data_IF_806618341574
#
_entry.id   IF_806618341574
#
_cell.length_a   1.000
_cell.length_b   1.000
_cell.length_c   1.000
_cell.angle_alpha   90.00
_cell.angle_beta   90.00
_cell.angle_gamma   90.00
#
_symmetry.space_group_name_H-M   'P 1'
#
loop_
_entity.id
_entity.type
_entity.pdbx_description
1 polymer ?
#
# COMPACT_ATOMS: atom_id res chain seq x y z
N UNK A 1 -19.48 -17.69 5.09
CA UNK A 1 -19.36 -16.45 4.82
C UNK A 1 -18.79 -15.84 3.68
N UNK A 2 -19.01 -15.04 2.71
CA UNK A 2 -18.62 -15.43 1.47
C UNK A 2 -17.23 -14.53 0.96
N UNK A 3 -16.06 -14.70 0.73
CA UNK A 3 -14.89 -13.56 0.99
C UNK A 3 -15.14 -12.66 -0.35
N UNK A 4 -16.14 -12.91 -0.96
CA UNK A 4 -16.52 -11.60 -2.33
C UNK A 4 -17.45 -10.54 -1.23
N UNK A 5 -17.93 -10.30 -0.47
CA UNK A 5 -18.21 -9.56 0.09
C UNK A 5 -17.47 -8.75 1.03
N UNK A 6 -17.80 -7.32 1.20
CA UNK A 6 -17.07 -6.39 1.47
C UNK A 6 -16.53 -6.56 2.97
N UNK A 7 -15.48 -6.21 3.43
CA UNK A 7 -14.91 -6.72 4.81
C UNK A 7 -14.49 -5.09 5.54
N UNK A 8 -14.97 -5.17 6.33
CA UNK A 8 -14.06 -4.05 7.37
C UNK A 8 -13.50 -4.34 8.76
N UNK A 9 -12.68 -4.08 9.69
CA UNK A 9 -12.57 -4.53 10.93
C UNK A 9 -13.56 -4.02 11.98
N UNK A 10 -13.18 -5.65 12.95
CA UNK A 10 -14.23 -5.72 13.94
C UNK A 10 -14.19 -4.80 14.79
N UNK A 11 -12.98 -3.87 15.51
CA UNK A 11 -13.08 -3.28 16.22
C UNK A 11 -12.09 -2.10 16.08
N UNK A 12 -12.40 -0.88 16.68
CA UNK A 12 -10.96 0.44 16.50
C UNK A 12 -9.86 -0.25 17.36
N UNK A 13 -8.47 0.23 16.33
CA UNK A 13 -7.44 -0.06 16.93
C UNK A 13 -6.34 1.47 17.08
N UNK A 14 -6.04 1.60 17.77
CA UNK A 14 -5.16 2.63 17.81
C UNK A 14 -3.49 2.53 17.69
N UNK A 15 -2.74 3.39 17.22
CA UNK A 15 -1.46 2.58 17.00
C UNK A 15 -1.06 4.58 17.27
N UNK A 16 0.21 4.78 18.24
CA UNK A 16 1.23 5.92 18.46
C UNK A 16 2.50 5.67 17.76
N UNK A 17 2.76 6.72 17.43
CA UNK A 17 3.91 6.54 16.58
C UNK A 17 4.64 7.80 15.74
N UNK A 18 5.84 8.25 15.41
CA UNK A 18 6.22 9.47 14.51
C UNK A 18 5.67 8.95 13.50
N UNK A 19 5.81 10.40 12.50
CA UNK A 19 5.50 10.45 11.20
C UNK A 19 7.38 10.31 10.43
N UNK A 20 7.65 9.65 9.55
CA UNK A 20 8.63 9.43 9.06
C UNK A 20 9.66 10.53 8.53
N UNK A 21 8.10 11.36 7.62
CA UNK A 21 9.05 12.39 7.53
C UNK A 21 9.34 13.84 7.91
N UNK A 22 7.87 14.17 8.78
CA UNK A 22 7.39 15.11 9.75
C UNK A 22 7.98 14.73 11.16
N UNK A 23 8.36 13.78 11.60
CA UNK A 23 9.09 13.69 13.13
C UNK A 23 7.50 14.19 14.15
N UNK A 24 6.50 14.24 13.76
CA UNK A 24 5.31 14.51 14.76
C UNK A 24 4.71 13.04 15.24
N UNK A 25 4.69 13.60 16.68
CA UNK A 25 4.53 12.28 17.16
C UNK A 25 2.56 12.43 16.76
N UNK A 26 2.20 11.47 16.29
CA UNK A 26 0.76 11.35 16.23
C UNK A 26 -0.07 9.70 16.50
N UNK A 27 -0.89 10.29 16.86
CA UNK A 27 -2.11 9.00 17.47
C UNK A 27 -3.17 9.09 16.10
N UNK A 28 -3.01 7.74 15.75
CA UNK A 28 -4.04 7.32 14.12
C UNK A 28 -5.01 6.13 15.29
N UNK A 29 -6.50 6.51 14.85
CA UNK A 29 -7.26 5.14 15.47
C UNK A 29 -7.86 4.91 14.07
N UNK A 30 -7.60 3.35 13.47
CA UNK A 30 -8.52 2.63 12.56
C UNK A 30 -9.70 2.13 13.17
N UNK A 31 -10.93 2.98 12.07
CA UNK A 31 -11.88 1.99 12.77
C UNK A 31 -13.07 1.70 11.97
N UNK A 32 -14.17 0.44 12.17
CA UNK A 32 -14.67 0.23 11.58
C UNK A 32 -15.83 0.78 10.24
N UNK A 33 -16.37 0.64 9.12
CA UNK A 33 -16.68 1.32 8.40
C UNK A 33 -17.66 0.42 7.84
N UNK A 34 -18.96 1.16 7.50
CA UNK A 34 -20.08 0.41 6.99
C UNK A 34 -20.11 0.37 5.38
N UNK A 35 -20.87 -0.88 4.61
CA UNK A 35 -20.10 -1.10 3.20
C UNK A 35 -20.65 0.10 2.35
N UNK A 36 -19.57 0.04 1.20
CA UNK A 36 -19.88 1.43 0.38
C UNK A 36 -18.63 2.88 0.97
N UNK A 37 -18.35 2.43 2.12
CA UNK A 37 -17.71 3.67 2.39
C UNK A 37 -16.29 3.77 2.07
N UNK A 38 -15.83 2.78 1.45
CA UNK A 38 -14.28 2.80 1.36
C UNK A 38 -13.61 3.21 2.26
N UNK A 39 -12.22 3.78 1.83
CA UNK A 39 -11.10 3.98 2.84
C UNK A 39 -11.25 5.55 3.04
N UNK A 40 -11.61 6.01 4.33
CA UNK A 40 -11.58 7.54 4.83
C UNK A 40 -10.47 7.89 5.43
N UNK A 41 -9.87 9.00 5.50
CA UNK A 41 -9.13 9.76 6.44
C UNK A 41 -9.74 10.96 6.68
N UNK A 42 -9.68 10.97 8.22
CA UNK A 42 -9.88 11.89 8.79
C UNK A 42 -9.08 12.43 9.64
N UNK A 43 -8.59 13.95 9.64
CA UNK A 43 -7.87 14.73 10.59
C UNK A 43 -8.43 15.37 11.82
N UNK A 44 -8.45 14.58 12.86
CA UNK A 44 -9.07 15.25 14.21
C UNK A 44 -8.27 16.57 14.87
N UNK A 45 -6.84 16.62 14.77
CA UNK A 45 -6.55 18.23 14.67
C UNK A 45 -7.26 19.24 14.30
N UNK A 46 -8.16 18.86 13.53
CA UNK A 46 -8.67 20.53 12.75
C UNK A 46 -10.22 20.14 12.95
N UNK A 47 -10.59 21.43 12.94
CA UNK A 47 -12.30 21.42 13.27
C UNK A 47 -13.45 21.38 12.13
N UNK A 48 -12.78 21.74 10.72
CA UNK A 48 -13.30 21.71 9.44
C UNK A 48 -12.71 21.18 8.26
N UNK A 49 -13.16 20.69 7.25
CA UNK A 49 -12.50 20.17 6.11
C UNK A 49 -11.67 19.20 6.19
N UNK A 50 -11.84 18.59 6.91
CA UNK A 50 -10.93 17.61 7.76
C UNK A 50 -10.97 15.93 7.04
N UNK A 51 -11.96 15.66 6.21
CA UNK A 51 -12.19 15.07 5.69
C UNK A 51 -11.44 14.29 4.21
N UNK A 52 -10.52 13.11 4.19
CA UNK A 52 -10.03 13.32 3.03
C UNK A 52 -10.13 11.76 2.18
N UNK A 53 -10.23 11.44 1.01
CA UNK A 53 -10.98 10.34 0.07
C UNK A 53 -9.62 10.30 -0.47
N UNK A 54 -8.46 8.84 -0.17
CA UNK A 54 -7.87 8.25 -0.79
C UNK A 54 -7.64 7.68 -2.25
N UNK A 55 -7.69 8.81 -3.07
CA UNK A 55 -8.32 8.17 -4.10
C UNK A 55 -7.20 8.87 -5.14
N UNK A 56 -6.70 8.34 -6.55
CA UNK A 56 -5.50 8.52 -7.23
C UNK A 56 -5.92 9.63 -7.75
N UNK A 57 -7.29 10.37 -8.06
CA UNK A 57 -7.14 12.25 -8.12
C UNK A 57 -6.74 12.85 -7.29
N UNK A 58 -6.55 12.49 -6.22
CA UNK A 58 -6.39 13.61 -4.72
C UNK A 58 -5.07 13.07 -4.01
N UNK A 59 -4.47 12.22 -5.17
CA UNK A 59 -2.89 12.57 -4.80
C UNK A 59 -2.01 13.32 -5.36
N UNK A 60 -1.58 14.23 -3.88
CA UNK A 60 -1.16 15.59 -4.09
C UNK A 60 0.55 15.48 -4.26
N UNK A 61 1.30 14.46 -3.70
CA UNK A 61 2.52 14.49 -3.87
C UNK A 61 2.36 13.05 -4.44
N UNK A 62 3.86 12.14 -4.41
CA UNK A 62 3.96 11.16 -5.08
C UNK A 62 5.86 10.90 -5.36
N UNK A 63 6.14 12.07 -4.21
CA UNK A 63 7.69 12.01 -3.96
C UNK A 63 8.39 11.71 -2.37
N UNK A 64 8.91 10.56 -2.69
CA UNK A 64 9.49 10.08 -1.55
C UNK A 64 8.20 8.91 -0.73
N UNK A 65 7.03 9.74 -0.62
CA UNK A 65 5.80 8.78 0.26
C UNK A 65 4.90 9.36 -0.61
N UNK A 66 3.96 8.46 -1.02
CA UNK A 66 2.23 9.16 -1.32
C UNK A 66 1.71 9.80 -0.45
N UNK A 67 0.80 10.70 -1.05
CA UNK A 67 0.25 12.39 -0.25
C UNK A 67 -1.13 12.42 -0.82
N UNK A 68 -1.98 12.44 0.02
CA UNK A 68 -3.61 12.47 -0.80
C UNK A 68 -3.90 13.84 -0.29
N UNK A 69 -4.62 14.66 -0.99
CA UNK A 69 -4.79 15.90 -0.02
C UNK A 69 -6.58 16.09 -1.20
N UNK A 70 -7.57 16.47 0.20
CA UNK A 70 -9.07 17.38 -0.41
C UNK A 70 -8.81 18.49 -1.19
N UNK A 71 -10.05 18.88 -1.32
CA UNK A 71 -10.02 20.15 -2.30
C UNK A 71 -9.73 21.61 -1.59
N UNK A 72 -9.66 21.34 -0.09
CA UNK A 72 -9.23 22.44 0.94
C UNK A 72 -7.87 22.42 1.16
N UNK A 73 -7.11 21.48 0.26
CA UNK A 73 -5.21 21.61 1.04
C UNK A 73 -4.91 20.45 2.22
N UNK A 74 -6.11 19.83 2.56
CA UNK A 74 -5.83 19.01 4.18
C UNK A 74 -5.69 17.87 3.38
N UNK A 75 -4.61 17.36 3.87
CA UNK A 75 -3.63 16.37 3.29
C UNK A 75 -3.26 15.21 4.60
N UNK A 76 -2.81 14.02 4.37
CA UNK A 76 -2.17 12.68 4.86
C UNK A 76 -1.24 12.35 3.63
N UNK A 77 0.17 11.93 4.30
CA UNK A 77 0.96 11.20 3.81
C UNK A 77 1.68 10.55 4.33
N UNK A 78 2.35 9.72 3.38
CA UNK A 78 3.12 7.96 4.25
C UNK A 78 2.34 7.20 4.57
N UNK A 79 0.70 7.13 3.53
CA UNK A 79 -0.03 6.30 3.48
C UNK A 79 0.13 4.96 3.01
N UNK A 80 1.23 4.53 2.23
CA UNK A 80 1.37 3.52 1.40
C UNK A 80 1.41 2.03 1.90
N UNK A 81 2.16 2.02 3.16
CA UNK A 81 2.29 1.32 3.80
C UNK A 81 1.24 0.60 4.97
N UNK A 82 0.37 1.45 5.41
CA UNK A 82 -0.89 1.50 6.04
C UNK A 82 -2.13 0.64 4.51
N UNK A 83 -2.21 1.39 3.26
CA UNK A 83 -2.62 1.11 2.65
C UNK A 83 -2.61 -0.15 2.01
N UNK A 84 -1.62 -0.92 2.05
CA UNK A 84 -0.71 -2.25 1.36
C UNK A 84 -1.17 -3.07 2.46
N UNK A 85 -1.25 -2.79 3.48
CA UNK A 85 -1.95 -4.07 4.32
C UNK A 85 -3.41 -4.14 4.63
N UNK A 86 -4.24 -2.53 4.33
CA UNK A 86 -5.54 -2.67 4.24
C UNK A 86 -6.04 -3.64 2.72
N UNK A 87 -5.14 -3.36 1.76
CA UNK A 87 -5.54 -3.82 0.23
C UNK A 87 -5.09 -5.46 0.49
N UNK A 88 -3.93 -5.77 0.71
CA UNK A 88 -3.55 -7.58 1.39
C UNK A 88 -4.47 -8.43 1.83
N UNK A 89 -5.14 -7.57 3.09
CA UNK A 89 -6.18 -7.94 4.40
C UNK A 89 -7.34 -7.95 3.17
N UNK A 90 -7.87 -7.59 2.29
CA UNK A 90 -8.99 -7.03 1.50
C UNK A 90 -10.05 -5.98 2.53
N UNK A 91 -9.56 -5.28 3.81
CA UNK A 91 -10.37 -4.53 3.92
C UNK A 91 -10.88 -3.52 3.02
N UNK A 92 -12.09 -3.74 2.73
CA UNK A 92 -12.56 -2.46 1.86
C UNK A 92 -13.36 -1.18 2.21
N UNK A 93 -13.82 -1.54 3.51
CA UNK A 93 -14.23 -0.64 3.94
C UNK A 93 -13.22 0.06 5.69
N UNK A 94 -12.94 1.34 5.74
CA UNK A 94 -12.39 1.80 7.27
C UNK A 94 -12.43 3.26 7.04
N UNK A 95 -12.64 3.40 8.81
CA UNK A 95 -12.63 5.27 8.95
C UNK A 95 -11.05 5.22 9.41
N UNK A 96 -10.15 5.94 9.20
CA UNK A 96 -8.50 6.38 9.68
C UNK A 96 -8.94 7.85 10.13
N UNK A 97 -8.71 8.28 11.58
CA UNK A 97 -8.87 9.16 12.41
C UNK A 97 -7.48 9.51 12.68
N UNK A 98 -6.19 10.21 12.57
CA UNK A 98 -5.49 10.86 12.81
C UNK A 98 -5.33 12.20 13.10
N UNK A 99 -4.36 12.99 14.31
CA UNK A 99 -4.54 13.44 14.88
C UNK A 99 -3.06 14.64 14.60
N UNK A 100 -2.44 13.56 13.31
CA UNK A 100 -1.34 14.94 12.61
C UNK A 100 -1.48 14.11 10.92
N UNK A 101 -0.75 15.24 9.63
CA UNK A 101 -0.79 15.16 8.69
C UNK A 101 0.21 13.63 8.10
N UNK A 102 0.27 12.93 8.92
CA UNK A 102 1.24 12.02 8.29
C UNK A 102 1.24 10.50 9.25
N UNK A 103 0.58 9.40 8.79
CA UNK A 103 0.61 8.00 9.24
C UNK A 103 1.90 7.76 9.88
N UNK A 104 1.59 7.53 11.24
CA UNK A 104 2.89 6.71 11.95
C UNK A 104 3.20 5.33 10.98
N UNK A 105 5.07 5.75 10.77
CA UNK A 105 5.74 5.35 10.49
C UNK A 105 6.16 3.56 10.82
N UNK A 106 5.76 3.58 12.21
CA UNK A 106 5.82 2.19 12.87
C UNK A 106 7.36 2.05 13.14
N UNK A 107 7.67 0.50 12.47
CA UNK A 107 8.35 -0.64 12.40
C UNK A 107 9.19 0.14 10.87
N UNK A 108 8.67 0.65 10.45
CA UNK A 108 8.81 1.14 8.68
C UNK A 108 8.31 -0.41 7.46
N UNK A 109 7.71 -0.89 8.46
CA UNK A 109 6.66 -1.83 7.65
C UNK A 109 5.38 -2.05 7.65
N UNK A 110 4.42 -2.58 6.90
CA UNK A 110 2.85 -3.34 7.11
C UNK A 110 2.80 -4.07 8.50
N UNK A 111 3.67 -4.94 8.75
CA UNK A 111 3.84 -6.17 9.74
C UNK A 111 2.74 -5.35 11.47
N UNK A 112 2.54 -4.46 11.87
CA UNK A 112 2.48 -4.29 12.77
C UNK A 112 0.46 -3.84 12.29
N UNK A 113 0.61 -3.16 11.40
CA UNK A 113 -0.86 -3.02 11.40
C UNK A 113 -1.45 -4.03 10.63
N UNK A 114 -0.57 -5.15 10.12
CA UNK A 114 -1.26 -6.43 9.68
C UNK A 114 -1.47 -7.06 10.83
N UNK A 115 -1.02 -7.06 11.82
CA UNK A 115 -1.03 -7.98 13.07
C UNK A 115 -2.14 -7.38 14.28
N UNK A 116 -1.88 -6.39 13.99
CA UNK A 116 -3.36 -5.73 15.21
C UNK A 116 -4.53 -5.70 14.45
N UNK A 117 -4.75 -6.02 13.30
CA UNK A 117 -6.07 -5.68 12.39
C UNK A 117 -6.51 -7.40 12.72
N UNK A 118 -5.41 -8.13 12.12
CA UNK A 118 -5.93 -9.54 12.63
C UNK A 118 -6.41 -10.29 14.23
N UNK A 119 -5.67 -9.48 14.73
CA UNK A 119 -5.46 -9.53 16.49
C UNK A 119 -7.53 -9.11 17.02
N UNK A 120 -7.74 -7.96 16.21
CA UNK A 120 -9.26 -7.89 16.58
C UNK A 120 -10.06 -8.48 15.35
N UNK A 121 -10.04 -8.90 14.76
CA UNK A 121 -10.63 -9.63 13.60
C UNK A 121 -11.01 -9.07 12.72
N UNK A 122 -11.69 -9.49 11.52
CA UNK A 122 -12.13 -8.91 10.24
C UNK A 122 -13.67 -9.38 10.16
N UNK A 123 -14.34 -8.33 10.11
CA UNK A 123 -15.71 -8.21 9.71
C UNK A 123 -16.67 -8.25 8.35
N UNK A 124 -17.73 -9.24 7.68
CA UNK A 124 -17.51 -9.61 6.45
C UNK A 124 -18.59 -8.77 6.17
N UNK A 125 -19.36 -8.05 5.44
CA UNK A 125 -20.64 -7.53 5.04
C UNK A 125 -21.33 -8.20 4.05
N UNK A 126 -22.46 -7.83 4.14
CA UNK A 126 -23.84 -8.88 3.43
C UNK A 126 -23.33 -8.42 1.42
N UNK A 127 -22.67 -7.20 1.73
CA UNK A 127 -22.35 -6.24 0.36
C UNK A 127 -21.21 -7.10 -0.47
N UNK A 128 -21.68 -7.51 -2.00
CA UNK A 128 -20.59 -7.76 -2.70
C UNK A 128 -19.46 -6.91 -2.78
N UNK A 129 -18.44 -7.25 -3.31
CA UNK A 129 -17.26 -6.55 -3.55
C UNK A 129 -17.08 -6.29 -4.89
N UNK A 130 -16.92 -4.96 -5.39
CA UNK A 130 -16.69 -4.73 -7.16
C UNK A 130 -14.85 -4.80 -7.24
N UNK A 131 -14.98 -5.21 -8.60
CA UNK A 131 -13.22 -5.65 -8.98
C UNK A 131 -12.80 -4.50 -10.34
N UNK A 132 -12.00 -4.05 -10.48
CA UNK A 132 -11.51 -3.18 -11.61
C UNK A 132 -11.20 -4.56 -12.37
N UNK A 133 -11.08 -4.83 -13.31
CA UNK A 133 -10.88 -5.76 -14.33
C UNK A 133 -9.70 -5.23 -15.59
N UNK A 134 -9.00 -5.40 -15.39
CA UNK A 134 -8.35 -4.92 -17.08
C UNK A 134 -8.46 -4.95 -18.16
N UNK A 135 -8.82 -4.46 -19.30
CA UNK A 135 -9.03 -4.80 -20.97
C UNK A 135 -7.69 -4.61 -21.68
N UNK A 136 -7.15 -3.85 -21.29
CA UNK A 136 -6.03 -3.20 -22.34
C UNK A 136 -4.65 -2.88 -21.30
N UNK A 137 -3.66 -3.25 -21.94
CA UNK A 137 -2.43 -3.06 -21.29
C UNK A 137 -2.18 -1.59 -21.48
N UNK A 138 -1.97 -0.97 -20.54
CA UNK A 138 -1.25 0.53 -19.97
C UNK A 138 0.08 0.13 -20.20
N UNK A 139 1.12 1.26 -20.05
CA UNK A 139 3.31 1.03 -19.58
C UNK A 139 2.70 2.49 -19.65
N UNK A 140 3.55 2.87 -18.47
CA UNK A 140 4.20 4.43 -18.31
C UNK A 140 6.08 4.13 -18.88
N UNK A 141 6.80 4.84 -19.16
CA UNK A 141 7.63 5.05 -19.52
C UNK A 141 8.57 6.46 -18.82
N UNK A 142 9.99 6.06 -18.05
CA UNK A 142 10.13 7.14 -17.34
C UNK A 142 11.53 6.64 -17.28
N UNK A 143 12.63 6.93 -18.82
CA UNK A 143 13.68 6.57 -19.10
C UNK A 143 13.97 4.81 -18.88
N UNK A 144 15.11 4.62 -17.70
CA UNK A 144 14.70 3.42 -17.80
C UNK A 144 13.68 2.99 -16.88
N UNK A 145 13.17 3.82 -16.31
CA UNK A 145 11.50 3.38 -15.14
C UNK A 145 10.58 2.90 -15.85
N UNK A 146 9.92 1.74 -15.91
CA UNK A 146 9.18 1.30 -16.83
C UNK A 146 7.80 0.44 -15.60
N UNK A 147 6.55 0.81 -15.85
CA UNK A 147 5.60 0.47 -15.47
C UNK A 147 4.51 -0.21 -16.37
N UNK A 148 3.93 -1.18 -16.31
CA UNK A 148 2.74 -1.88 -16.86
C UNK A 148 2.01 -2.21 -15.82
N UNK A 149 0.12 -2.27 -16.32
CA UNK A 149 -0.61 -3.11 -16.27
C UNK A 149 -1.05 -3.61 -17.19
N UNK A 150 -1.13 -5.15 -17.33
CA UNK A 150 -1.97 -5.96 -18.31
C UNK A 150 -3.31 -7.04 -17.80
N UNK A 151 -4.23 -7.64 -18.40
CA UNK A 151 -4.72 -7.90 -18.62
C UNK A 151 -4.46 -9.54 -17.79
N UNK A 152 -5.13 -9.94 -16.52
CA UNK A 152 -5.30 -10.63 -16.17
C UNK A 152 -6.59 -11.67 -16.43
N UNK A 153 -6.88 -13.14 -15.87
CA UNK A 153 -7.59 -13.83 -16.07
C UNK A 153 -8.99 -13.49 -14.56
N UNK A 154 -7.95 -14.09 -13.73
CA UNK A 154 -8.54 -13.73 -12.42
C UNK A 154 -7.51 -13.29 -11.26
N UNK A 155 -6.32 -12.97 -11.13
CA UNK A 155 -5.38 -12.54 -10.39
C UNK A 155 -4.96 -11.54 -10.86
N UNK A 156 -4.35 -10.45 -9.39
CA UNK A 156 -3.59 -9.51 -9.84
C UNK A 156 -2.05 -9.95 -9.32
N UNK A 157 -1.03 -10.33 -10.01
CA UNK A 157 0.08 -10.59 -10.15
C UNK A 157 0.67 -9.00 -10.16
N UNK A 158 2.09 -9.25 -9.25
CA UNK A 158 2.84 -8.44 -9.40
C UNK A 158 4.31 -8.33 -9.20
N UNK A 159 4.85 -8.38 -10.77
CA UNK A 159 5.99 -8.61 -10.85
C UNK A 159 7.19 -7.00 -10.90
N UNK A 160 7.82 -7.20 -10.14
CA UNK A 160 9.11 -5.99 -9.86
C UNK A 160 10.38 -6.16 -9.72
N UNK A 161 10.81 -5.47 -10.12
CA UNK A 161 12.30 -5.46 -10.66
C UNK A 161 12.86 -4.21 -9.42
N UNK A 162 13.52 -4.06 -9.13
CA UNK A 162 14.92 -3.56 -8.05
C UNK A 162 16.02 -3.35 -8.63
N UNK A 163 16.32 -2.04 -9.04
CA UNK A 163 18.20 -2.01 -9.97
C UNK A 163 18.70 -0.65 -8.70
N UNK A 164 19.77 -0.67 -7.95
CA UNK A 164 20.65 -0.26 -7.14
C UNK A 164 22.17 -0.49 -8.13
N UNK A 165 23.02 0.86 -8.05
CA UNK A 165 24.32 0.61 -8.38
C UNK A 165 24.64 0.35 -6.43
N UNK A 166 24.28 0.67 -5.42
CA UNK A 166 24.93 -0.04 -4.55
C UNK A 166 24.83 -1.31 -4.13
N UNK A 167 25.93 -2.41 -4.24
CA UNK A 167 26.03 -3.79 -4.43
C UNK A 167 25.40 -4.55 -3.73
N UNK A 168 25.31 -4.03 -2.17
CA UNK A 168 24.59 -4.88 -1.11
C UNK A 168 22.66 -4.83 -1.29
N UNK A 169 22.39 -3.80 -2.54
CA UNK A 169 20.66 -3.84 -2.72
C UNK A 169 20.98 -4.46 -4.16
N UNK A 170 21.40 -4.09 -5.01
CA UNK A 170 22.03 -4.72 -6.21
C UNK A 170 20.74 -4.58 -6.87
N UNK A 171 20.63 -6.10 -7.99
CA UNK A 171 18.91 -6.19 -8.40
C UNK A 171 18.31 -7.22 -7.66
N UNK A 172 16.98 -7.08 -7.67
CA UNK A 172 16.41 -7.95 -7.15
C UNK A 172 14.81 -7.71 -7.88
N UNK A 173 14.21 -9.26 -7.83
CA UNK A 173 13.00 -9.88 -8.29
C UNK A 173 12.02 -10.16 -7.52
N UNK A 174 11.24 -10.30 -7.07
CA UNK A 174 10.04 -11.00 -7.21
C UNK A 174 8.70 -10.59 -7.79
N UNK A 175 8.24 -11.65 -7.74
CA UNK A 175 6.63 -12.16 -8.66
C UNK A 175 5.75 -12.52 -7.28
N UNK A 176 4.45 -11.54 -6.84
CA UNK A 176 3.86 -12.55 -6.18
C UNK A 176 2.15 -12.35 -7.03
N UNK A 177 1.62 -13.49 -6.36
CA UNK A 177 -0.23 -13.33 -6.95
C UNK A 177 -0.49 -12.96 -5.50
N UNK A 178 -1.44 -11.64 -5.77
CA UNK A 178 -1.78 -10.53 -4.44
C UNK A 178 -2.61 -11.44 -3.71
N UNK A 179 -3.69 -12.40 -4.47
CA UNK A 179 -4.83 -13.07 -3.51
C UNK A 179 -4.50 -14.40 -3.23
N UNK A 180 -3.26 -14.82 -3.46
CA UNK A 180 -2.92 -16.40 -3.65
C UNK A 180 -1.78 -16.88 -2.45
N UNK A 181 -0.43 -15.87 -2.79
CA UNK A 181 0.72 -15.42 -2.19
C UNK A 181 0.55 -15.54 -1.11
N UNK A 182 1.38 -16.20 0.10
CA UNK A 182 2.09 -15.58 1.18
C UNK A 182 2.29 -14.44 1.17
N UNK A 183 1.92 -13.47 1.56
CA UNK A 183 2.49 -11.61 1.72
C UNK A 183 3.28 -11.46 3.36
N UNK A 184 3.14 -12.18 4.06
CA UNK A 184 4.10 -12.28 5.51
C UNK A 184 5.29 -11.89 4.75
N UNK A 185 6.47 -12.02 4.02
CA UNK A 185 7.48 -11.19 3.70
C UNK A 185 7.24 -10.06 3.33
N UNK A 186 6.35 -9.76 2.36
CA UNK A 186 5.61 -8.20 2.09
C UNK A 186 5.29 -7.82 2.95
N UNK A 187 4.41 -7.85 4.25
CA UNK A 187 4.43 -7.23 4.85
C UNK A 187 5.65 -6.72 6.03
N UNK A 188 5.88 -7.71 5.95
CA UNK A 188 7.37 -7.49 6.95
C UNK A 188 8.75 -6.65 6.60
N UNK A 189 8.73 -6.40 5.56
CA UNK A 189 9.59 -5.48 4.49
C UNK A 189 9.57 -4.21 4.69
N UNK A 190 10.52 -3.98 5.45
CA UNK A 190 10.77 -2.20 6.15
C UNK A 190 11.16 -1.26 4.99
N UNK A 191 10.65 0.19 5.01
CA UNK A 191 11.43 1.01 4.11
C UNK A 191 12.89 0.95 4.45
N UNK A 192 13.60 2.08 3.15
CA UNK A 192 15.05 1.92 3.33
C UNK A 192 15.66 2.88 2.99
N UNK A 193 16.79 3.44 2.99
CA UNK A 193 17.51 4.71 2.36
C UNK A 193 18.91 4.67 2.33
N UNK A 194 19.94 4.64 1.32
CA UNK A 194 21.37 4.65 1.38
C UNK A 194 21.74 6.10 2.21
N UNK A 195 22.81 5.86 3.25
CA UNK A 195 23.19 6.17 4.24
C UNK A 195 23.72 8.24 3.73
N UNK A 196 24.13 7.95 2.49
CA UNK A 196 24.55 8.93 1.70
C UNK A 196 23.27 10.16 1.20
N UNK A 197 21.64 9.49 1.17
CA UNK A 197 21.02 10.39 1.28
C UNK A 197 20.27 11.19 2.36
N UNK A 198 20.52 10.92 3.62
CA UNK A 198 19.76 11.09 4.60
C UNK A 198 20.09 12.39 4.96
N UNK A 199 21.28 13.28 4.91
CA UNK A 199 21.80 14.36 4.75
C UNK A 199 20.89 15.42 4.00
N UNK A 200 20.62 14.72 2.42
CA UNK A 200 20.18 15.28 1.56
C UNK A 200 18.10 15.57 1.83
N UNK A 201 18.02 14.46 2.58
CA UNK A 201 16.62 14.36 3.04
C UNK A 201 16.29 14.98 3.96
N UNK A 202 17.48 15.52 4.68
CA UNK A 202 17.00 16.53 6.41
C UNK A 202 17.08 17.48 5.68
N UNK A 203 18.07 17.80 4.43
CA UNK A 203 17.89 19.46 3.92
C UNK A 203 16.79 19.44 3.50
N UNK A 204 16.18 19.15 2.85
CA UNK A 204 14.56 19.08 2.13
C UNK A 204 13.80 19.19 2.91
N UNK A 205 14.06 18.61 4.47
CA UNK A 205 12.84 19.05 5.36
C UNK A 205 11.98 17.33 5.61
N UNK A 206 12.43 16.49 5.37
CA UNK A 206 11.96 14.89 5.19
C UNK A 206 12.89 14.31 6.18
N UNK A 207 12.40 13.06 6.46
CA UNK A 207 13.28 11.80 7.61
C UNK A 207 13.34 12.46 9.11
N UNK A 208 12.64 13.31 9.51
CA UNK A 208 12.88 13.99 11.08
C UNK A 208 12.22 12.94 11.80
N UNK A 209 11.95 11.93 12.01
CA UNK A 209 11.20 10.77 12.53
C UNK A 209 11.95 9.55 12.17
N UNK A 210 12.80 9.66 11.14
CA UNK A 210 13.50 8.26 10.37
C UNK A 210 14.82 7.83 11.31
N UNK A 211 14.65 6.64 12.14
CA UNK A 211 15.84 6.06 12.53
C UNK A 211 15.93 4.86 12.37
N UNK A 212 17.47 3.81 13.12
CA UNK A 212 17.04 2.19 12.59
C UNK A 212 16.34 1.42 13.13
N UNK A 213 15.40 1.70 13.69
CA UNK A 213 14.12 1.07 14.43
C UNK A 213 13.30 0.68 13.38
N UNK A 214 13.22 2.03 12.43
CA UNK A 214 11.94 1.80 11.58
C UNK A 214 12.38 2.47 10.17
N UNK A 215 13.55 1.79 9.96
CA UNK A 215 14.04 1.99 8.15
C UNK A 215 15.38 1.27 8.48
N UNK A 216 15.84 0.79 6.92
CA UNK A 216 17.30 0.27 6.83
C UNK A 216 18.33 1.35 6.19
N UNK A 217 19.07 1.13 6.70
CA UNK A 217 19.81 2.33 6.22
C UNK A 217 21.08 1.38 6.07
N UNK A 218 21.36 1.63 4.35
CA UNK A 218 22.48 0.86 3.87
C UNK A 218 23.18 1.89 3.87
N UNK A 219 24.96 1.85 4.29
CA UNK A 219 26.15 2.52 3.92
C UNK A 219 27.34 1.40 3.48
N UNK A 220 27.97 2.07 2.22
CA UNK A 220 28.42 1.40 1.95
C UNK A 220 28.33 -0.37 1.36
N UNK A 221 28.90 -1.29 1.97
CA UNK A 221 28.40 -2.78 1.75
C UNK A 221 27.92 -2.74 3.15
N UNK A 222 27.53 -2.05 4.11
CA UNK A 222 26.98 -2.73 5.24
C UNK A 222 25.42 -2.13 5.63
N UNK A 223 24.55 -3.05 6.45
CA UNK A 223 23.37 -2.59 7.09
C UNK A 223 23.51 -2.01 8.32
N UNK A 224 23.26 -1.03 8.16
CA UNK A 224 23.60 -0.24 10.03
C UNK A 224 22.83 -0.59 11.14
N UNK A 225 21.42 -1.45 10.41
CA UNK A 225 20.38 -1.77 11.34
C UNK A 225 21.17 -3.23 12.34
N UNK A 226 20.58 -3.41 13.77
CA UNK A 226 20.75 -4.18 14.58
C UNK A 226 20.40 -5.43 13.32
N UNK A 227 21.00 -6.70 13.94
CA UNK A 227 20.26 -7.74 13.22
C UNK A 227 20.12 -7.75 11.47
N UNK A 228 20.34 -7.01 10.48
CA UNK A 228 20.62 -6.48 9.06
C UNK A 228 19.09 -7.15 8.75
N UNK A 229 18.73 -7.38 7.35
CA UNK A 229 17.63 -8.08 6.98
C UNK A 229 16.54 -8.96 7.47
N UNK A 230 15.49 -8.98 7.65
CA UNK A 230 14.38 -9.24 7.90
C UNK A 230 14.25 -10.71 6.95
N UNK A 231 14.31 -10.30 5.64
CA UNK A 231 14.39 -11.55 4.61
C UNK A 231 15.09 -11.05 3.24
N UNK A 232 15.66 -12.12 2.44
CA UNK A 232 16.81 -11.98 1.35
C UNK A 232 16.25 -10.78 0.80
N UNK A 233 14.91 -10.51 0.35
CA UNK A 233 14.50 -10.03 -0.48
C UNK A 233 13.52 -8.64 -0.16
N UNK A 234 14.02 -8.31 0.83
CA UNK A 234 13.16 -7.32 1.93
C UNK A 234 13.36 -6.25 1.10
N UNK A 235 14.35 -5.28 0.30
CA UNK A 235 14.49 -4.13 -0.63
C UNK A 235 13.45 -4.30 -1.32
N UNK A 236 13.24 -5.21 -2.38
CA UNK A 236 12.03 -5.44 -3.28
C UNK A 236 10.98 -5.97 -2.67
N UNK A 237 10.58 -6.74 -1.82
CA UNK A 237 9.86 -6.99 -1.27
C UNK A 237 8.67 -6.10 -0.67
N UNK A 238 9.34 -4.92 -0.32
CA UNK A 238 9.06 -3.44 0.61
C UNK A 238 8.39 -2.43 -0.94
N UNK A 239 9.44 -2.45 -1.93
CA UNK A 239 8.83 -1.91 -3.40
C UNK A 239 7.79 -2.68 -3.55
N UNK A 240 7.35 -3.97 -3.63
CA UNK A 240 5.97 -4.37 -3.93
C UNK A 240 4.78 -4.08 -2.87
N UNK A 241 5.24 -4.15 -1.73
CA UNK A 241 4.46 -3.44 -0.60
C UNK A 241 3.92 -1.82 -0.99
N UNK A 242 4.88 -0.78 -1.11
CA UNK A 242 4.51 0.30 -2.14
C UNK A 242 3.61 0.33 -2.96
N UNK A 243 3.80 -0.37 -4.08
CA UNK A 243 2.87 -0.59 -4.81
C UNK A 243 1.32 -1.23 -5.00
N UNK A 244 1.21 -2.16 -3.64
CA UNK A 244 0.03 -2.49 -3.46
C UNK A 244 -0.36 -1.19 -2.69
N UNK A 245 -0.13 -0.80 -1.90
CA UNK A 245 -0.73 0.90 -1.29
C UNK A 245 -1.16 1.37 -1.97
N UNK A 246 -0.20 2.12 -2.87
CA UNK A 246 -0.56 3.11 -4.30
C UNK A 246 -1.83 2.45 -5.28
N UNK A 247 -1.68 0.97 -5.65
CA UNK A 247 -2.56 0.51 -6.51
C UNK A 247 -4.14 0.49 -5.83
N UNK A 248 -4.04 0.50 -4.53
CA UNK A 248 -5.08 0.70 -3.74
C UNK A 248 -6.14 2.36 -3.89
N UNK A 249 -5.35 2.93 -4.39
CA UNK A 249 -5.88 4.36 -4.40
C UNK A 249 -6.84 4.43 -5.72
N UNK A 250 -6.73 3.02 -6.32
CA UNK A 250 -7.67 3.18 -7.47
C UNK A 250 -9.50 3.07 -6.92
N UNK A 251 -9.43 2.40 -5.21
CA UNK A 251 -10.66 2.55 -4.69
C UNK A 251 -11.18 0.79 -4.85
N UNK A 252 -10.81 0.20 -5.40
CA UNK A 252 -11.13 -1.24 -5.53
C UNK A 252 -9.72 -2.49 -5.85
N UNK A 253 -10.24 -3.47 -5.46
CA UNK A 253 -9.17 -4.33 -5.99
C UNK A 253 -9.66 -4.64 -7.71
N UNK A 254 -8.25 -5.29 -7.67
CA UNK A 254 -7.78 -5.52 -9.05
C UNK A 254 -7.73 -6.89 -9.92
N UNK A 255 -8.38 -7.39 -10.86
CA UNK A 255 -7.66 -8.48 -11.45
C UNK A 255 -7.01 -7.53 -12.80
N UNK A 256 -5.19 -7.91 -12.55
CA UNK A 256 -4.95 -7.69 -13.99
C UNK A 256 -3.14 -8.21 -13.32
N UNK A 257 -2.12 -7.60 -14.28
CA UNK A 257 -0.89 -8.17 -13.71
C UNK A 257 -0.01 -6.49 -13.94
N UNK A 258 0.70 -6.57 -13.13
CA UNK A 258 1.29 -5.16 -13.20
C UNK A 258 3.21 -6.17 -13.37
N UNK A 259 3.72 -5.57 -14.26
CA UNK A 259 4.99 -5.56 -14.35
C UNK A 259 5.65 -3.83 -14.26
N UNK A 260 7.06 -3.93 -13.38
CA UNK A 260 7.47 -2.80 -13.10
C UNK A 260 8.93 -2.98 -12.86
N UNK A 261 9.62 -2.33 -13.58
CA UNK A 261 11.17 -1.99 -13.28
C UNK A 261 11.57 -0.79 -12.84
N UNK A 262 12.17 -0.67 -11.55
CA UNK A 262 12.62 0.51 -11.03
C UNK A 262 11.92 1.38 -10.68
N UNK A 263 10.33 1.28 -10.73
CA UNK A 263 9.46 1.84 -10.30
C UNK A 263 9.01 2.47 -8.91
N UNK A 264 8.08 3.57 -8.82
CA UNK A 264 7.60 4.03 -7.45
C UNK A 264 6.54 4.53 -7.65
N UNK A 265 6.22 5.47 -6.44
CA UNK A 265 5.07 6.35 -6.41
C UNK A 265 4.75 6.90 -7.24
N UNK A 266 5.41 7.82 -8.12
CA UNK A 266 4.85 8.44 -8.66
C UNK A 266 4.40 7.44 -10.63
N UNK A 267 5.08 6.28 -10.78
CA UNK A 267 4.83 6.00 -11.92
C UNK A 267 3.54 4.93 -11.90
N UNK A 268 3.36 4.63 -10.90
CA UNK A 268 2.27 3.83 -9.95
C UNK A 268 0.95 5.17 -10.31
N UNK A 269 0.80 6.08 -9.55
CA UNK A 269 0.32 7.09 -9.91
C UNK A 269 0.01 7.70 -11.20
N UNK A 270 0.74 7.64 -12.27
CA UNK A 270 0.97 7.75 -13.78
C UNK A 270 0.27 6.54 -14.34
N UNK A 271 0.25 5.39 -14.06
CA UNK A 271 -0.35 3.91 -14.62
C UNK A 271 -1.50 4.29 -14.24
N UNK A 272 -2.10 4.70 -12.73
CA UNK A 272 -3.29 5.01 -12.56
C UNK A 272 -4.39 5.76 -13.26
N UNK A 273 -3.63 6.92 -13.68
CA UNK A 273 -4.40 8.13 -14.13
C UNK A 273 -4.55 7.39 -15.25
N UNK A 274 -3.56 7.31 -16.29
CA UNK A 274 -3.66 6.66 -17.16
C UNK A 274 -4.82 5.61 -17.26
N UNK A 275 -4.96 4.83 -16.22
CA UNK A 275 -5.88 3.49 -16.39
C UNK A 275 -7.44 4.19 -16.48
N UNK A 276 -7.88 5.52 -15.52
CA UNK A 276 -9.09 5.94 -15.34
C UNK A 276 -9.34 6.79 -16.92
N UNK A 277 -8.55 7.33 -17.41
CA UNK A 277 -8.59 8.52 -18.52
C UNK A 277 -9.88 7.65 -20.03
N UNK A 278 -10.14 6.53 -19.88
CA UNK A 278 -11.05 5.85 -20.81
C UNK A 278 -11.49 4.44 -19.72
N UNK A 279 -12.72 4.40 -20.25
CA UNK A 279 -13.92 2.94 -19.92
C UNK A 279 -13.25 2.01 -20.43
N UNK A 280 -12.56 1.94 -21.77
CA UNK A 280 -12.11 1.47 -22.40
C UNK A 280 -10.89 0.26 -22.04
N UNK A 281 -10.35 0.92 -20.72
CA UNK A 281 -9.03 0.43 -20.25
C UNK A 281 -9.20 -0.57 -19.38
N UNK A 282 -10.77 -0.47 -18.73
CA UNK A 282 -11.06 -1.21 -17.25
C UNK A 282 -12.71 -2.19 -17.89
N UNK A 283 -13.37 -2.30 -16.96
CA UNK A 283 -14.15 -2.77 -16.60
C UNK A 283 -14.53 -2.75 -14.97
N UNK A 284 -15.80 -2.25 -14.28
CA UNK A 284 -15.86 -1.98 -12.93
C UNK A 284 -17.11 -3.35 -12.60
N UNK A 285 -16.72 -4.87 -12.53
CA UNK A 285 -17.53 -5.75 -12.14
C UNK A 285 -17.71 -6.01 -10.95
N UNK A 286 -19.00 -6.19 -10.65
CA UNK A 286 -19.72 -7.15 -9.06
C UNK A 286 -18.91 -8.45 -9.26
N UNK A 287 -18.61 -8.99 -8.28
CA UNK A 287 -18.15 -9.94 -8.06
C UNK A 287 -19.27 -11.10 -7.61
N UNK A 288 -20.12 -12.44 -7.95
CA UNK A 288 -21.35 -12.86 -7.74
C UNK A 288 -20.45 -14.17 -7.59
N UNK A 289 -20.83 -15.19 -6.66
CA UNK A 289 -20.75 -16.77 -6.28
C UNK A 289 -20.55 -17.73 -7.99
N UNK A 290 -21.74 -17.50 -8.99
CA UNK A 290 -21.53 -17.89 -9.73
C UNK A 290 -21.01 -17.47 -10.54
N UNK A 291 -20.15 -16.21 -11.19
CA UNK A 291 -19.41 -16.17 -12.02
C UNK A 291 -17.82 -16.40 -11.60
N UNK A 292 -17.20 -17.06 -10.39
CA UNK A 292 -15.93 -16.94 -10.02
C UNK A 292 -15.28 -18.61 -10.31
N UNK A 293 -13.68 -18.39 -11.26
CA UNK A 293 -13.08 -19.33 -11.45
C UNK A 293 -12.63 -20.17 -9.92
N UNK A 294 -12.66 -21.43 -9.64
CA UNK A 294 -12.85 -22.31 -9.08
C UNK A 294 -11.35 -21.66 -7.75
N UNK A 295 -10.29 -21.01 -8.39
CA UNK A 295 -8.67 -20.18 -7.74
C UNK A 295 -9.25 -19.56 -6.58
N UNK A 296 -10.64 -18.67 -7.08
CA UNK A 296 -11.34 -17.72 -6.01
C UNK A 296 -11.72 -18.30 -4.63
N UNK A 297 -12.06 -19.61 -4.77
CA UNK A 297 -12.90 -20.63 -4.20
C UNK A 297 -12.10 -21.30 -3.00
N UNK A 298 -10.79 -21.21 -3.26
CA UNK A 298 -9.93 -21.95 -2.49
C UNK A 298 -9.64 -21.88 -1.10
N UNK A 299 -10.56 -22.67 0.07
CA UNK A 299 -10.75 -22.45 1.63
C UNK A 299 -9.36 -22.76 2.28
N UNK A 300 -8.39 -23.31 1.13
CA UNK A 300 -7.39 -23.67 1.79
C UNK A 300 -6.12 -22.35 2.54
N UNK A 301 -6.33 -21.48 1.94
CA UNK A 301 -5.78 -20.16 2.01
C UNK A 301 -5.79 -19.50 3.32
N UNK A 302 -7.57 -19.77 3.97
CA UNK A 302 -8.08 -18.91 4.74
C UNK A 302 -7.98 -19.36 6.45
N UNK A 303 -7.17 -20.81 6.26
CA UNK A 303 -6.69 -21.17 7.12
C UNK A 303 -5.52 -21.24 7.91
N UNK A 304 -4.68 -20.40 7.22
CA UNK A 304 -2.93 -19.75 7.53
C UNK A 304 -3.38 -18.11 7.98
N UNK A 305 -4.77 -17.97 8.75
CA UNK A 305 -4.79 -16.29 8.30
C UNK A 305 -5.96 -15.97 9.53
N UNK A 306 -6.23 -17.66 10.35
CA UNK A 306 -7.50 -17.19 11.15
C UNK A 306 -6.79 -17.67 12.65
#
# INVERSE_FOLDING_TARGET
MSILNQKTINKDITFKGVGLHSGLEVTMTLKPAVPNSGIIFKRTDLKKNNIIVPNIFNVSSAVFCTTVSNEYGVNVSTLEHLMGALFGLGIDNALIELDAHEVPILDGSAKIFVEMILKVGIKTSSVPIKVIKIKKKIEIIDGKRTISIEPSKVSLDIDFELKYENPLIGEQRNLINVYESDLSDIYNSRTFCLYEDIKKLQEMGLAKGGNLENAIVVKDNEILNEGGLRNEKEFVNHKILDCMGDLYLAGYKMIGKIVCSQGGHKLTNQLLRQLFESNENFSLIEIKEKSLPHAFINKSNLRSIA
#
